data_IF_946587788395
#
_entry.id   IF_946587788395
#
_cell.length_a   1.000
_cell.length_b   1.000
_cell.length_c   1.000
_cell.angle_alpha   90.00
_cell.angle_beta   90.00
_cell.angle_gamma   90.00
#
_symmetry.space_group_name_H-M   'P 1'
#
loop_
_entity.id
_entity.type
_entity.pdbx_description
1 polymer ?
#
# COMPACT_ATOMS: atom_id res chain seq x y z
N UNK A 1 19.36 11.79 -26.97
CA UNK A 1 19.34 12.24 -25.42
C UNK A 1 18.60 10.94 -25.04
N UNK A 2 19.37 10.62 -23.90
CA UNK A 2 18.89 8.71 -23.41
C UNK A 2 17.40 9.14 -22.40
N UNK A 3 16.85 8.23 -22.93
CA UNK A 3 15.30 7.82 -22.08
C UNK A 3 15.77 7.69 -20.67
N UNK A 4 14.73 8.32 -19.82
CA UNK A 4 15.05 8.53 -18.61
C UNK A 4 14.86 6.68 -17.81
N UNK A 5 15.54 6.11 -17.25
CA UNK A 5 15.41 4.46 -16.96
C UNK A 5 13.78 4.41 -16.49
N UNK A 6 12.83 3.30 -17.25
CA UNK A 6 11.76 3.08 -16.10
C UNK A 6 11.86 3.49 -14.75
N UNK A 7 11.17 4.25 -14.97
CA UNK A 7 11.29 3.90 -12.83
C UNK A 7 10.14 2.71 -13.08
N UNK A 8 11.12 1.84 -12.65
CA UNK A 8 9.93 0.21 -12.47
C UNK A 8 9.28 0.48 -11.20
N UNK A 9 7.81 0.27 -11.91
CA UNK A 9 6.86 0.08 -11.17
C UNK A 9 6.80 -0.30 -9.70
N UNK A 10 7.65 -1.35 -9.11
CA UNK A 10 8.63 -1.56 -7.77
C UNK A 10 8.97 -0.52 -7.03
N UNK A 11 9.94 0.29 -7.80
CA UNK A 11 10.63 1.20 -6.88
C UNK A 11 9.73 2.45 -6.49
N UNK A 12 8.64 2.71 -7.54
CA UNK A 12 7.76 3.82 -7.02
C UNK A 12 6.84 3.04 -6.02
N UNK A 13 6.14 1.89 -5.65
CA UNK A 13 4.96 1.07 -5.03
C UNK A 13 6.01 1.15 -3.54
N UNK A 14 7.14 0.47 -3.62
CA UNK A 14 7.48 0.04 -2.68
C UNK A 14 8.07 0.81 -1.37
N UNK A 15 7.89 2.06 -1.17
CA UNK A 15 8.21 3.18 -0.68
C UNK A 15 6.66 2.68 0.54
N UNK A 16 5.24 2.99 -0.32
CA UNK A 16 4.60 3.13 0.16
C UNK A 16 3.78 1.85 0.80
N UNK A 17 4.33 0.90 0.18
CA UNK A 17 4.21 -0.67 0.54
C UNK A 17 4.76 -0.52 2.25
N UNK A 18 5.95 -0.52 2.38
CA UNK A 18 6.90 -0.59 3.74
C UNK A 18 5.69 0.44 4.49
N UNK A 19 5.88 1.50 4.08
CA UNK A 19 4.89 2.46 5.37
C UNK A 19 3.60 1.88 5.75
N UNK A 20 3.13 1.29 4.59
CA UNK A 20 1.52 0.27 5.41
C UNK A 20 2.41 -0.69 6.46
N UNK A 21 3.12 -1.32 5.79
CA UNK A 21 4.02 -2.59 7.01
C UNK A 21 4.28 -1.76 8.12
N UNK A 22 4.91 -0.39 8.31
CA UNK A 22 5.10 0.10 9.38
C UNK A 22 3.97 0.17 10.39
N UNK A 23 3.00 0.64 9.87
CA UNK A 23 1.72 0.99 10.28
C UNK A 23 1.24 -0.14 11.23
N UNK A 24 1.06 -1.16 10.60
CA UNK A 24 1.10 -2.98 11.00
C UNK A 24 1.76 -2.97 11.93
N UNK A 25 3.16 -2.80 11.93
CA UNK A 25 3.86 -3.19 13.30
C UNK A 25 3.48 -1.95 14.43
N UNK A 26 3.10 -1.13 14.25
CA UNK A 26 3.12 -0.43 14.96
C UNK A 26 1.52 -0.34 16.27
N UNK A 27 0.26 -0.96 15.02
CA UNK A 27 -0.69 -1.34 15.05
C UNK A 27 -0.84 -2.56 16.74
N UNK A 28 0.27 -3.61 16.19
CA UNK A 28 0.49 -4.69 16.80
C UNK A 28 0.84 -4.42 18.35
N UNK A 29 1.88 -3.36 18.42
CA UNK A 29 2.37 -2.70 19.77
C UNK A 29 1.33 -2.08 20.27
N UNK A 30 0.09 -2.32 19.87
CA UNK A 30 -0.93 -1.62 20.62
C UNK A 30 -1.71 -0.32 19.87
N UNK A 31 -1.00 0.82 19.10
CA UNK A 31 -0.99 2.05 18.55
C UNK A 31 -1.98 1.97 17.73
N UNK A 32 -2.80 3.39 17.89
CA UNK A 32 -4.01 3.37 17.43
C UNK A 32 -3.59 3.65 15.95
N UNK A 33 -3.45 3.14 14.99
CA UNK A 33 -3.05 3.26 13.32
C UNK A 33 -4.09 3.87 12.30
N UNK A 34 -5.12 3.92 12.52
CA UNK A 34 -6.64 3.66 11.55
C UNK A 34 -6.79 5.13 10.87
N UNK A 35 -6.86 5.90 11.15
CA UNK A 35 -6.16 7.46 10.51
C UNK A 35 -5.18 7.49 9.94
N UNK A 36 -4.22 6.89 10.81
CA UNK A 36 -3.08 7.03 9.88
C UNK A 36 -2.58 6.06 8.19
N UNK A 37 -3.47 5.29 8.64
CA UNK A 37 -3.57 4.07 7.32
C UNK A 37 -4.62 4.17 6.68
N UNK A 38 -5.62 4.93 6.74
CA UNK A 38 -6.36 5.57 5.76
C UNK A 38 -6.06 6.66 5.03
N UNK A 39 -5.37 7.57 6.03
CA UNK A 39 -4.26 8.62 5.72
C UNK A 39 -3.60 8.25 4.28
N UNK A 40 -2.70 7.64 4.38
CA UNK A 40 -1.16 6.97 3.75
C UNK A 40 -1.74 6.23 2.57
N UNK A 41 -3.23 5.59 2.69
CA UNK A 41 -3.26 4.77 1.23
C UNK A 41 -4.08 6.21 0.65
N UNK A 42 -4.71 6.54 1.10
CA UNK A 42 -5.47 7.94 0.59
C UNK A 42 -4.51 8.16 -0.42
N UNK A 43 -3.64 8.82 -0.03
CA UNK A 43 -2.81 10.28 -0.22
C UNK A 43 -1.74 9.07 -1.51
N UNK A 44 -1.28 8.05 -1.07
CA UNK A 44 -0.79 7.12 -2.20
C UNK A 44 -1.84 6.61 -3.53
N UNK A 45 -2.61 6.08 -3.36
CA UNK A 45 -3.90 5.99 -4.10
C UNK A 45 -4.00 7.40 -5.03
N UNK A 46 -3.69 8.50 -4.61
CA UNK A 46 -3.86 10.02 -5.28
C UNK A 46 -2.51 10.32 -6.25
N UNK A 47 -1.30 10.04 -5.56
CA UNK A 47 0.22 10.55 -5.79
C UNK A 47 0.63 9.36 -7.01
N UNK A 48 -0.13 8.08 -6.87
CA UNK A 48 0.08 6.84 -7.88
C UNK A 48 -0.43 7.34 -9.29
N UNK A 49 -1.62 7.63 -8.95
CA UNK A 49 -2.91 8.35 -10.37
C UNK A 49 -2.32 9.12 -10.52
N UNK A 50 -1.70 9.94 -10.31
CA UNK A 50 -1.43 11.34 -11.02
C UNK A 50 -0.16 11.05 -11.45
N UNK A 51 0.52 10.12 -11.60
CA UNK A 51 1.37 9.45 -12.55
C UNK A 51 0.85 9.13 -14.07
N UNK A 52 2.04 9.46 -15.04
CA UNK A 52 1.99 9.35 -16.72
C UNK A 52 1.73 7.65 -16.75
N UNK A 53 2.06 6.47 -15.82
CA UNK A 53 1.52 5.30 -15.91
C UNK A 53 0.65 5.15 -14.74
N UNK A 54 -0.34 5.73 -14.59
CA UNK A 54 -1.05 6.06 -12.74
C UNK A 54 -1.67 4.98 -13.01
N UNK A 55 -2.42 4.35 -13.64
CA UNK A 55 -3.07 2.74 -13.54
C UNK A 55 -2.48 1.50 -13.96
N UNK A 56 -1.32 1.80 -13.98
CA UNK A 56 -0.29 0.57 -13.86
C UNK A 56 0.28 0.40 -12.33
N UNK A 57 0.64 2.31 -11.37
CA UNK A 57 1.19 2.04 -10.67
C UNK A 57 0.06 1.93 -9.36
N UNK A 58 -1.21 2.08 -9.96
CA UNK A 58 -2.41 2.09 -8.67
C UNK A 58 -3.08 0.50 -8.80
N UNK A 59 -2.47 -0.18 -9.37
CA UNK A 59 -2.74 -1.84 -9.40
C UNK A 59 -1.65 -2.79 -9.13
N UNK A 60 -0.38 -2.17 -9.15
CA UNK A 60 0.65 -3.04 -8.67
C UNK A 60 0.72 -2.49 -6.59
N UNK A 61 0.09 -0.89 -6.55
CA UNK A 61 0.33 -0.95 -5.37
C UNK A 61 -1.12 -2.14 -4.40
N UNK A 62 -2.02 -2.14 -5.17
CA UNK A 62 -3.12 -2.80 -4.45
C UNK A 62 -2.97 -4.26 -4.77
N UNK A 63 -2.29 -4.72 -5.60
CA UNK A 63 -1.57 -6.42 -6.01
C UNK A 63 -0.61 -6.73 -4.96
N UNK A 64 0.33 -5.13 -4.34
CA UNK A 64 1.53 -5.15 -3.47
C UNK A 64 0.91 -5.89 -2.05
N UNK A 65 -0.25 -4.96 -1.82
CA UNK A 65 -1.15 -4.73 -0.60
C UNK A 65 -1.71 -6.11 0.03
N UNK A 66 -2.57 -6.84 -1.39
CA UNK A 66 -3.09 -7.93 -1.52
C UNK A 66 -2.08 -8.95 -0.82
N UNK A 67 -0.64 -9.27 -1.54
CA UNK A 67 0.29 -10.42 -1.73
C UNK A 67 0.88 -10.15 -0.20
N UNK A 68 1.26 -8.32 0.59
CA UNK A 68 2.08 -8.51 1.68
C UNK A 68 0.52 -9.42 2.55
N UNK A 69 -0.17 -8.98 2.92
CA UNK A 69 -1.56 -9.25 3.81
C UNK A 69 -1.55 -11.10 3.19
N UNK A 70 -1.71 -11.60 2.62
CA UNK A 70 -1.50 -13.06 2.37
C UNK A 70 -0.03 -13.69 2.64
N UNK A 71 0.49 -12.87 2.58
CA UNK A 71 2.35 -13.75 3.48
C UNK A 71 2.08 -13.27 4.98
N UNK A 72 1.08 -12.62 5.36
CA UNK A 72 1.36 -12.01 7.29
C UNK A 72 1.73 -13.38 7.77
N UNK A 73 2.17 -13.11 8.49
CA UNK A 73 2.21 -14.15 9.93
C UNK A 73 0.93 -14.65 10.68
N UNK A 74 0.68 -16.39 10.96
CA UNK A 74 -0.77 -16.34 11.08
C UNK A 74 -0.43 -16.40 12.91
N UNK A 75 0.33 -15.70 13.39
CA UNK A 75 0.53 -15.37 14.75
C UNK A 75 0.42 -13.83 15.23
N UNK A 76 0.19 -12.91 14.25
CA UNK A 76 0.69 -11.29 14.14
C UNK A 76 -1.18 -10.98 13.42
N UNK A 77 -1.88 -11.35 14.49
CA UNK A 77 -3.39 -11.27 13.89
C UNK A 77 -3.77 -9.73 13.57
N UNK A 78 -3.61 -8.96 14.55
CA UNK A 78 -3.73 -7.68 13.87
C UNK A 78 -2.70 -6.91 13.38
N UNK A 79 -1.80 -7.19 12.96
CA UNK A 79 -0.63 -7.06 11.85
C UNK A 79 -1.73 -7.28 10.74
N UNK A 80 -1.81 -8.66 10.55
CA UNK A 80 -2.58 -9.04 9.59
C UNK A 80 -3.61 -8.45 8.58
N UNK A 81 -4.29 -7.89 10.31
CA UNK A 81 -5.68 -7.19 9.90
C UNK A 81 -5.20 -5.86 9.29
N UNK A 82 -4.61 -5.45 9.85
CA UNK A 82 -4.41 -3.46 9.31
C UNK A 82 -4.21 -3.68 8.04
N UNK A 83 -3.18 -4.92 7.59
CA UNK A 83 -2.64 -5.10 5.87
C UNK A 83 -3.78 -5.00 5.21
N UNK A 84 -5.10 -6.19 5.57
CA UNK A 84 -5.76 -6.60 4.62
C UNK A 84 -7.21 -5.34 4.69
N UNK A 85 -7.27 -4.49 5.84
CA UNK A 85 -7.73 -3.29 5.83
C UNK A 85 -7.34 -2.49 4.87
N UNK A 86 -6.13 -2.37 4.62
CA UNK A 86 -5.63 -1.37 3.41
C UNK A 86 -5.43 -1.72 2.21
N UNK A 87 -5.36 -3.44 1.74
CA UNK A 87 -5.61 -3.47 0.82
C UNK A 87 -7.34 -3.70 0.13
N UNK A 88 -8.27 -3.39 1.33
CA UNK A 88 -9.46 -3.33 1.16
C UNK A 88 -9.56 -1.80 0.88
N UNK A 89 -9.45 -0.93 1.38
CA UNK A 89 -9.68 0.30 1.25
C UNK A 89 -8.88 0.67 -0.36
N UNK A 90 -7.68 0.25 -0.57
CA UNK A 90 -7.32 0.64 -1.97
C UNK A 90 -7.88 0.32 -3.03
N UNK A 91 -8.44 -1.09 -2.82
CA UNK A 91 -9.28 -1.67 -3.67
C UNK A 91 -10.88 -1.03 -4.14
N UNK A 92 -11.30 -0.49 -2.84
CA UNK A 92 -12.39 0.78 -3.04
C UNK A 92 -12.10 1.91 -3.85
N UNK A 93 -11.17 2.14 -3.61
CA UNK A 93 -11.16 3.29 -4.18
C UNK A 93 -10.35 3.36 -5.53
N UNK A 94 -9.66 2.09 -5.82
CA UNK A 94 -9.59 2.05 -7.45
C UNK A 94 -10.99 1.75 -8.29
N UNK A 95 -12.21 1.07 -7.52
CA UNK A 95 -13.16 1.26 -8.15
C UNK A 95 -14.36 2.82 -8.41
N UNK A 96 -13.94 3.05 -7.61
CA UNK A 96 -14.62 4.77 -7.47
C UNK A 96 -14.02 5.87 -8.76
#
# INVERSE_FOLDING_TARGET
MKAPPKATVVGLVTPHLLRVVDLANEAEKGVKVEWHLRDAVNKTMTELGDLYNGPSAVAAYVEGLENVAAQAPKQREHYASVLRAAAEMAQRLRRD
#
